data_IF_434215096123
#
_entry.id   IF_434215096123
#
_cell.length_a   1.000
_cell.length_b   1.000
_cell.length_c   1.000
_cell.angle_alpha   90.00
_cell.angle_beta   90.00
_cell.angle_gamma   90.00
#
_symmetry.space_group_name_H-M   'P 1'
#
loop_
_entity.id
_entity.type
_entity.pdbx_description
1 polymer ?
#
# COMPACT_ATOMS: atom_id res chain seq x y z
N UNK A 1 48.57 4.10 6.51
CA UNK A 1 47.48 5.28 6.74
C UNK A 1 47.15 5.41 5.02
N UNK A 2 47.76 5.77 4.20
CA UNK A 2 47.05 5.48 2.88
C UNK A 2 46.37 4.02 2.02
N UNK A 3 46.75 3.12 3.33
CA UNK A 3 45.92 2.12 2.77
C UNK A 3 44.81 1.99 3.04
N UNK A 4 44.54 1.89 4.16
CA UNK A 4 43.04 2.12 4.90
C UNK A 4 41.74 3.48 4.99
N UNK A 5 42.59 4.50 3.69
CA UNK A 5 41.62 5.66 3.10
C UNK A 5 41.18 4.68 1.72
N UNK A 6 42.00 3.41 0.97
CA UNK A 6 41.48 3.32 -0.15
C UNK A 6 40.24 2.01 0.24
N UNK A 7 39.96 1.32 1.09
CA UNK A 7 39.38 0.30 1.38
C UNK A 7 38.00 1.00 1.92
N UNK A 8 37.80 2.21 2.60
CA UNK A 8 36.70 2.85 3.17
C UNK A 8 36.23 3.46 2.11
N UNK A 9 36.81 3.45 1.01
CA UNK A 9 36.27 4.49 -0.21
C UNK A 9 36.00 3.33 -1.06
N UNK A 10 36.21 2.37 -1.50
CA UNK A 10 35.73 0.79 -2.23
C UNK A 10 33.96 -0.09 -1.89
N UNK A 11 33.88 0.24 -0.05
CA UNK A 11 32.72 -0.04 -0.18
C UNK A 11 31.14 0.53 -0.35
N UNK A 12 31.66 1.76 -0.68
CA UNK A 12 30.63 2.81 -0.69
C UNK A 12 29.69 2.75 -2.08
N UNK A 13 30.52 1.87 -3.19
CA UNK A 13 29.61 1.91 -4.73
C UNK A 13 28.97 0.36 -5.00
N UNK A 14 28.75 -0.53 -4.08
CA UNK A 14 27.90 -1.77 -4.94
C UNK A 14 26.88 -0.92 -5.10
N UNK A 15 26.25 -0.56 -5.72
CA UNK A 15 25.09 -0.57 -6.39
C UNK A 15 25.13 -1.97 -6.85
N UNK A 16 23.08 -2.31 -5.90
CA UNK A 16 22.70 -3.12 -6.28
C UNK A 16 22.44 -3.12 -8.44
N UNK A 17 22.88 -4.44 -8.01
CA UNK A 17 22.67 -5.02 -9.02
C UNK A 17 21.44 -5.58 -9.36
N UNK A 18 20.23 -5.56 -8.81
CA UNK A 18 18.90 -5.71 -8.63
C UNK A 18 18.32 -4.77 -8.85
N UNK A 19 17.36 -5.38 -9.94
CA UNK A 19 16.36 -4.40 -10.85
C UNK A 19 14.98 -4.82 -10.03
N UNK A 20 13.87 -3.92 -10.31
CA UNK A 20 12.45 -3.79 -9.74
C UNK A 20 11.42 -3.26 -10.78
N UNK A 21 10.60 -3.89 -10.74
CA UNK A 21 9.73 -3.03 -11.00
C UNK A 21 9.07 -1.46 -11.03
N UNK A 22 9.11 -0.50 -11.91
CA UNK A 22 8.68 0.92 -11.68
C UNK A 22 7.67 0.87 -13.10
N UNK A 23 6.53 0.41 -12.60
CA UNK A 23 5.01 0.49 -14.13
C UNK A 23 5.67 -0.52 -14.57
N UNK A 24 6.27 -0.43 -16.12
CA UNK A 24 6.63 -0.91 -17.57
C UNK A 24 8.16 -1.25 -17.56
N UNK A 25 9.04 -0.11 -16.66
CA UNK A 25 9.95 0.12 -16.39
C UNK A 25 10.70 -0.47 -15.58
N UNK A 26 11.89 -1.35 -15.91
CA UNK A 26 12.89 -1.84 -14.91
C UNK A 26 13.76 -1.19 -14.40
N UNK A 27 13.95 -0.71 -13.28
CA UNK A 27 15.28 0.52 -12.40
C UNK A 27 15.41 -0.20 -11.00
N UNK A 28 16.59 0.09 -10.66
CA UNK A 28 17.58 -0.38 -9.64
C UNK A 28 16.66 -0.19 -7.99
N UNK A 29 16.63 -1.31 -7.65
CA UNK A 29 15.77 -1.26 -6.33
C UNK A 29 15.82 -0.26 -5.19
N UNK A 30 17.06 0.69 -5.59
CA UNK A 30 17.60 1.63 -4.45
C UNK A 30 16.64 3.05 -4.97
N UNK A 31 16.83 3.03 -6.57
CA UNK A 31 15.59 4.13 -6.88
C UNK A 31 14.04 4.32 -6.69
N UNK A 32 13.61 3.06 -6.67
CA UNK A 32 12.22 2.87 -6.91
C UNK A 32 11.38 3.27 -5.78
N UNK A 33 11.77 3.50 -4.40
CA UNK A 33 11.43 4.47 -3.21
C UNK A 33 11.33 5.62 -3.98
N UNK A 34 11.94 6.37 -4.24
CA UNK A 34 12.50 7.60 -4.47
C UNK A 34 11.52 8.20 -5.56
N UNK A 35 11.36 7.47 -6.88
CA UNK A 35 10.58 7.30 -7.96
C UNK A 35 9.12 7.49 -7.46
N UNK A 36 8.69 6.58 -6.47
CA UNK A 36 7.55 6.31 -5.79
C UNK A 36 7.12 7.43 -5.09
N UNK A 37 8.06 8.06 -4.52
CA UNK A 37 7.55 9.46 -3.59
C UNK A 37 7.02 10.19 -4.57
N UNK A 38 8.28 10.58 -5.62
CA UNK A 38 8.27 11.73 -6.52
C UNK A 38 6.51 11.72 -7.21
N UNK A 39 6.32 10.35 -7.19
CA UNK A 39 4.84 9.99 -8.12
C UNK A 39 3.83 10.92 -7.17
N UNK A 40 3.60 10.30 -5.72
CA UNK A 40 2.57 10.28 -5.13
C UNK A 40 2.72 11.81 -4.64
N UNK A 41 4.36 12.63 -4.15
CA UNK A 41 4.19 13.90 -4.17
C UNK A 41 3.60 14.67 -5.14
N UNK A 42 3.54 14.37 -6.16
CA UNK A 42 2.92 15.57 -7.25
C UNK A 42 1.93 15.32 -7.30
N UNK A 43 0.69 14.25 -6.64
CA UNK A 43 0.05 14.10 -6.71
C UNK A 43 -1.08 14.45 -5.62
N UNK A 44 0.13 15.12 -4.61
CA UNK A 44 -0.87 14.48 -3.40
C UNK A 44 -1.91 15.49 -3.20
N UNK A 45 -1.81 16.48 -3.25
CA UNK A 45 -3.01 17.78 -3.19
C UNK A 45 -4.14 17.46 -3.40
N UNK A 46 -4.19 16.29 -4.83
CA UNK A 46 -5.70 15.81 -5.53
C UNK A 46 -5.36 14.33 -5.75
N UNK A 47 -5.02 13.69 -4.40
CA UNK A 47 -4.79 12.48 -3.91
C UNK A 47 -6.13 11.56 -4.32
N UNK A 48 -7.39 12.49 -3.33
CA UNK A 48 -8.44 11.82 -3.40
C UNK A 48 -9.29 12.10 -4.18
N UNK A 49 -9.37 12.99 -5.21
CA UNK A 49 -9.74 12.79 -6.50
C UNK A 49 -8.94 12.18 -7.88
N UNK A 50 -7.91 11.83 -8.06
CA UNK A 50 -7.17 10.60 -8.29
C UNK A 50 -7.90 9.31 -8.16
N UNK A 51 -8.26 9.07 -6.42
CA UNK A 51 -8.94 7.77 -6.40
C UNK A 51 -10.28 7.43 -6.63
N UNK A 52 -10.97 8.74 -6.84
CA UNK A 52 -12.22 8.68 -7.52
C UNK A 52 -12.33 8.48 -8.95
N UNK A 53 -11.60 9.47 -9.33
CA UNK A 53 -11.43 9.24 -10.85
C UNK A 53 -11.02 7.09 -11.28
N UNK A 54 -10.05 6.63 -10.87
CA UNK A 54 -9.24 5.44 -10.72
C UNK A 54 -10.37 4.62 -10.49
N UNK A 55 -11.44 4.64 -9.43
CA UNK A 55 -12.38 4.08 -8.98
C UNK A 55 -13.69 4.35 -9.27
N UNK A 56 -14.18 5.48 -9.76
CA UNK A 56 -15.35 5.91 -10.30
C UNK A 56 -16.10 5.88 -8.48
N UNK A 57 -15.31 6.51 -7.79
CA UNK A 57 -15.84 6.89 -6.27
C UNK A 57 -15.23 5.17 -5.98
N UNK A 58 -15.64 4.38 -6.07
CA UNK A 58 -16.27 2.89 -5.59
C UNK A 58 -15.00 2.43 -4.59
N UNK A 59 -13.54 3.62 -4.28
CA UNK A 59 -12.45 3.30 -3.41
C UNK A 59 -13.65 3.03 -1.91
N UNK A 60 -14.31 3.96 -1.69
CA UNK A 60 -15.07 4.07 -0.72
C UNK A 60 -15.61 3.07 -0.34
N UNK A 61 -16.45 2.54 -1.28
CA UNK A 61 -16.98 0.79 -0.46
C UNK A 61 -15.91 -0.06 -0.67
N UNK A 62 -15.04 -0.19 -1.04
CA UNK A 62 -14.12 -1.06 -0.60
C UNK A 62 -13.74 -1.07 0.59
N UNK A 63 -13.04 0.16 0.67
CA UNK A 63 -12.25 0.32 2.19
C UNK A 63 -13.15 0.55 3.44
N UNK A 64 -14.51 0.66 3.18
CA UNK A 64 -15.33 -0.10 4.48
C UNK A 64 -15.95 -1.81 4.07
N UNK A 65 -15.39 -2.02 3.30
CA UNK A 65 -15.96 -3.55 3.31
C UNK A 65 -14.23 -4.03 3.91
N UNK A 66 -13.24 -3.59 3.61
CA UNK A 66 -12.28 -3.97 4.23
C UNK A 66 -12.36 -3.98 5.74
N UNK A 67 -12.61 -3.06 6.32
CA UNK A 67 -12.85 -2.71 7.65
C UNK A 67 -14.16 -4.03 8.34
N UNK A 68 -14.81 -4.22 7.34
CA UNK A 68 -16.02 -5.27 8.05
C UNK A 68 -15.44 -6.65 7.60
N UNK A 69 -14.63 -6.77 6.84
CA UNK A 69 -13.71 -8.12 6.41
C UNK A 69 -12.64 -8.53 7.34
N UNK A 70 -12.11 -7.20 7.92
CA UNK A 70 -11.12 -7.20 8.93
C UNK A 70 -11.35 -7.74 10.39
N UNK A 71 -12.26 -7.79 10.54
CA UNK A 71 -13.16 -8.32 11.40
C UNK A 71 -12.87 -7.45 13.20
N UNK A 72 -12.33 -6.53 13.00
CA UNK A 72 -11.61 -5.57 14.02
C UNK A 72 -12.41 -5.20 14.68
N UNK A 73 -12.07 -5.60 16.23
CA UNK A 73 -12.68 -5.24 17.38
C UNK A 73 -12.68 -3.91 18.45
N UNK A 74 -13.83 -3.45 19.29
CA UNK A 74 -13.13 -2.82 19.87
C UNK A 74 -12.45 -3.04 20.63
N UNK A 75 -11.22 -2.02 20.98
CA UNK A 75 -10.42 -2.28 22.01
C UNK A 75 -8.83 -2.79 21.10
N UNK A 76 -8.74 -3.19 20.14
CA UNK A 76 -7.59 -3.95 19.35
C UNK A 76 -6.79 -2.66 18.50
N UNK A 77 -5.53 -3.34 18.39
CA UNK A 77 -4.82 -2.27 18.01
C UNK A 77 -4.24 -2.64 16.38
N UNK A 78 -4.40 -1.68 15.90
CA UNK A 78 -4.17 -1.80 14.08
C UNK A 78 -3.10 -0.99 13.63
N UNK A 79 -2.57 -1.73 12.74
CA UNK A 79 -1.73 -0.74 12.02
C UNK A 79 -1.70 -0.65 10.33
N UNK A 80 -1.72 0.38 10.32
CA UNK A 80 -2.14 0.80 8.67
C UNK A 80 -1.14 1.25 7.97
N UNK A 81 -0.57 0.35 7.19
CA UNK A 81 0.53 0.25 6.31
C UNK A 81 0.28 1.38 5.08
N UNK A 82 1.43 2.24 4.45
CA UNK A 82 1.02 2.92 3.30
C UNK A 82 -0.56 3.80 3.28
N UNK A 83 -0.94 4.10 4.70
CA UNK A 83 -2.14 4.38 4.77
C UNK A 83 -2.33 5.60 4.41
N UNK A 84 -1.30 6.97 3.68
CA UNK A 84 -1.53 8.08 2.76
C UNK A 84 -2.19 9.33 3.57
N UNK A 85 -3.31 9.30 2.96
CA UNK A 85 -4.29 10.52 3.68
C UNK A 85 -5.22 10.33 4.59
N UNK A 86 -4.46 8.95 5.72
CA UNK A 86 -5.35 8.41 7.04
C UNK A 86 -6.78 7.91 6.53
N UNK A 87 -7.10 8.25 5.53
CA UNK A 87 -8.57 7.25 5.34
C UNK A 87 -9.14 6.09 5.63
N UNK A 88 -8.24 4.78 5.39
CA UNK A 88 -8.47 3.66 6.46
C UNK A 88 -8.15 3.64 7.90
N UNK A 89 -7.09 4.36 8.40
CA UNK A 89 -6.93 4.85 9.57
C UNK A 89 -8.12 5.47 10.42
N UNK A 90 -8.35 6.17 9.68
CA UNK A 90 -9.71 7.36 10.12
C UNK A 90 -10.99 5.64 10.40
N UNK A 91 -11.32 4.93 9.40
CA UNK A 91 -12.31 3.89 9.69
C UNK A 91 -11.80 3.06 11.03
N UNK A 92 -10.61 2.41 10.89
CA UNK A 92 -10.18 1.59 11.97
C UNK A 92 -10.19 2.54 13.31
N UNK A 93 -9.84 3.63 13.43
CA UNK A 93 -9.77 4.21 14.53
C UNK A 93 -11.41 4.41 15.37
N UNK A 94 -12.59 4.84 14.53
CA UNK A 94 -13.91 4.91 15.01
C UNK A 94 -14.31 2.98 15.65
N UNK A 95 -13.78 2.26 14.58
CA UNK A 95 -14.26 0.80 14.96
C UNK A 95 -12.97 0.59 15.96
N UNK A 96 -12.32 0.24 16.32
CA UNK A 96 -11.28 0.25 17.77
C UNK A 96 -12.03 0.74 18.91
N UNK A 97 -12.35 2.15 18.40
CA UNK A 97 -13.05 3.24 19.67
C UNK A 97 -11.62 3.62 20.68
N UNK A 98 -12.00 4.01 22.16
CA UNK A 98 -11.10 4.61 22.63
C UNK A 98 -10.51 3.68 23.83
N UNK A 99 -10.31 2.59 23.49
CA UNK A 99 -9.58 2.19 23.97
C UNK A 99 -8.36 1.17 23.39
N UNK A 100 -9.14 1.54 21.90
CA UNK A 100 -7.75 0.37 21.02
C UNK A 100 -7.11 2.06 20.37
N UNK A 101 -5.69 1.13 19.71
CA UNK A 101 -5.09 1.72 18.51
C UNK A 101 -4.70 1.76 17.58
N UNK A 102 -4.81 2.69 16.66
CA UNK A 102 -4.52 2.89 15.22
C UNK A 102 -3.21 3.50 15.07
N UNK A 103 -2.01 2.90 14.98
CA UNK A 103 -1.15 3.63 14.05
C UNK A 103 -0.86 3.76 12.83
N UNK A 104 -0.58 5.11 11.96
CA UNK A 104 -1.06 5.27 10.59
C UNK A 104 0.77 5.41 9.58
N UNK A 105 1.38 4.93 9.55
CA UNK A 105 2.24 4.86 8.66
C UNK A 105 2.45 5.06 6.80
N UNK A 106 3.39 5.70 6.59
CA UNK A 106 3.54 5.60 5.55
C UNK A 106 4.86 5.95 4.88
N UNK A 107 5.79 5.63 3.59
CA UNK A 107 6.77 6.45 3.88
C UNK A 107 7.60 7.75 3.16
N UNK A 108 6.58 8.22 2.38
CA UNK A 108 6.38 9.16 1.89
C UNK A 108 6.22 10.63 3.09
N UNK A 109 6.60 11.46 3.35
CA UNK A 109 6.33 12.53 4.70
C UNK A 109 5.10 13.47 4.27
N UNK A 110 5.21 13.67 3.06
CA UNK A 110 4.05 14.65 2.42
C UNK A 110 2.77 13.69 2.14
N UNK A 111 2.64 13.12 2.29
CA UNK A 111 1.35 11.88 2.48
C UNK A 111 1.03 11.92 3.87
N UNK A 112 1.90 11.67 5.06
CA UNK A 112 1.90 11.37 6.26
C UNK A 112 1.66 12.93 6.92
N UNK A 113 1.59 14.13 6.22
CA UNK A 113 1.18 15.26 6.83
C UNK A 113 0.06 15.65 6.34
N UNK A 114 -0.58 15.55 5.10
CA UNK A 114 -1.95 15.37 4.63
C UNK A 114 -2.64 14.57 5.51
N UNK A 115 -2.18 13.25 6.23
CA UNK A 115 -2.76 12.19 6.17
C UNK A 115 -3.42 12.89 8.06
N UNK A 116 -2.03 13.42 8.80
CA UNK A 116 -2.33 13.99 10.14
C UNK A 116 -3.46 15.30 9.99
N UNK A 117 -2.80 16.27 8.80
CA UNK A 117 -4.13 17.19 8.93
C UNK A 117 -5.41 17.32 8.88
N UNK A 118 -5.55 16.27 8.00
CA UNK A 118 -7.13 15.51 7.89
C UNK A 118 -7.62 14.98 9.02
N UNK A 119 -6.74 14.58 9.74
CA UNK A 119 -7.08 13.68 11.14
C UNK A 119 -7.50 14.31 11.95
N UNK A 120 -6.67 15.62 12.25
CA UNK A 120 -6.88 16.66 13.00
C UNK A 120 -8.09 17.37 12.80
N UNK A 121 -8.40 17.57 11.48
CA UNK A 121 -9.82 18.70 11.74
C UNK A 121 -10.61 17.54 11.63
N UNK A 122 -11.00 16.09 11.76
CA UNK A 122 -11.65 15.14 12.23
C UNK A 122 -11.69 15.03 13.66
N UNK A 123 -11.05 15.96 14.50
CA UNK A 123 -11.00 16.07 15.89
C UNK A 123 -10.39 14.66 16.33
N UNK A 124 -9.43 14.01 15.90
CA UNK A 124 -8.59 13.02 16.04
C UNK A 124 -7.06 13.12 15.86
N UNK A 125 -6.75 12.68 17.02
CA UNK A 125 -4.98 12.46 17.11
C UNK A 125 -4.59 10.59 17.08
N UNK A 126 -3.62 10.20 16.00
CA UNK A 126 -3.35 9.00 15.89
C UNK A 126 -2.11 9.22 16.02
N UNK A 127 -1.20 8.22 16.49
CA UNK A 127 0.61 7.76 16.57
C UNK A 127 0.53 7.53 14.86
N UNK A 128 1.79 8.47 14.24
CA UNK A 128 1.96 8.55 13.08
C UNK A 128 3.75 8.60 12.73
N UNK A 129 4.05 7.05 12.18
CA UNK A 129 5.39 6.78 11.82
C UNK A 129 5.98 7.05 10.40
N UNK A 130 6.68 7.68 9.80
CA UNK A 130 7.43 7.27 8.58
C UNK A 130 8.01 6.39 8.57
N UNK A 131 7.98 5.34 7.61
CA UNK A 131 8.67 4.49 7.40
C UNK A 131 8.75 3.52 6.67
N UNK A 132 9.65 2.51 6.03
CA UNK A 132 9.53 1.36 4.72
C UNK A 132 8.63 0.57 5.54
N UNK A 133 8.04 -0.20 4.92
CA UNK A 133 7.61 -1.37 4.77
C UNK A 133 8.06 -2.51 4.96
N UNK A 134 9.03 -2.47 4.32
CA UNK A 134 10.20 -3.73 4.51
C UNK A 134 10.98 -3.62 5.32
N UNK A 135 11.11 -2.55 6.25
CA UNK A 135 12.11 -2.59 7.48
C UNK A 135 10.61 -1.80 8.78
N UNK A 136 9.72 -2.42 9.10
CA UNK A 136 9.26 -2.22 10.12
C UNK A 136 9.57 -1.65 11.53
N UNK A 137 9.77 -0.37 12.06
CA UNK A 137 10.82 -0.14 13.29
C UNK A 137 9.33 -0.15 14.60
N UNK A 138 8.86 -1.62 14.72
CA UNK A 138 7.90 -1.84 16.11
C UNK A 138 8.28 -3.05 16.23
N UNK A 139 7.91 -3.71 16.86
CA UNK A 139 8.34 -5.37 18.04
C UNK A 139 7.47 -5.74 17.15
N UNK A 140 8.24 -7.33 17.39
CA UNK A 140 7.27 -8.60 16.71
C UNK A 140 6.21 -8.11 17.53
N UNK A 141 4.89 -8.68 17.42
CA UNK A 141 3.91 -9.70 17.78
C UNK A 141 2.92 -8.48 18.62
N UNK A 142 2.88 -7.09 17.89
CA UNK A 142 2.32 -5.89 18.78
C UNK A 142 1.22 -5.65 18.46
N UNK A 143 1.04 -6.04 16.99
CA UNK A 143 -0.61 -5.37 16.37
C UNK A 143 -1.60 -6.64 16.00
N UNK A 144 -3.06 -6.48 16.27
CA UNK A 144 -4.00 -7.56 16.04
C UNK A 144 -4.54 -7.72 14.91
N UNK A 145 -4.43 -6.56 13.86
CA UNK A 145 -4.09 -6.21 12.55
C UNK A 145 -3.11 -5.67 12.04
N UNK A 146 -2.71 -5.81 10.95
CA UNK A 146 -2.14 -5.38 10.02
C UNK A 146 -3.07 -5.26 8.55
N UNK A 147 -2.83 -3.45 8.33
CA UNK A 147 -3.78 -3.72 6.97
C UNK A 147 -2.71 -3.16 5.83
N UNK A 148 -2.86 -2.64 4.93
CA UNK A 148 -2.63 -2.43 3.56
C UNK A 148 -3.61 -1.81 2.69
N UNK A 149 -3.75 -0.86 1.82
CA UNK A 149 -4.72 -0.52 0.99
C UNK A 149 -4.20 0.19 -0.01
N UNK A 150 -4.28 -0.44 -1.41
CA UNK A 150 -3.30 0.47 -2.36
C UNK A 150 -1.94 0.30 -2.80
N UNK A 151 -1.16 0.01 -1.63
CA UNK A 151 -0.10 0.56 -1.33
C UNK A 151 1.08 -0.95 -1.59
N UNK A 152 0.74 -1.93 -1.76
CA UNK A 152 1.48 -2.87 -1.79
C UNK A 152 2.11 -3.11 -3.23
N UNK A 153 1.25 -2.63 -3.90
CA UNK A 153 1.86 -3.03 -5.55
C UNK A 153 3.51 -1.68 -5.96
N UNK A 154 3.55 -0.87 -5.07
CA UNK A 154 4.49 -0.25 -5.12
C UNK A 154 5.88 -0.27 -3.91
N UNK A 155 6.03 -1.15 -3.15
CA UNK A 155 6.87 -1.74 -2.36
C UNK A 155 7.85 -2.42 -3.75
N UNK A 156 9.25 -2.20 -2.77
CA UNK A 156 10.22 -2.78 -3.99
C UNK A 156 10.42 -4.45 -4.11
N UNK A 157 10.29 -4.62 -2.48
CA UNK A 157 10.07 -6.17 -2.21
C UNK A 157 9.20 -6.53 -1.29
N UNK A 158 8.33 -6.80 -2.20
CA UNK A 158 6.82 -7.07 -1.46
C UNK A 158 6.87 -8.17 -0.05
N UNK A 159 7.58 -9.74 -0.52
CA UNK A 159 7.90 -10.45 0.19
C UNK A 159 8.43 -10.22 1.67
N UNK A 160 9.22 -8.84 1.14
CA UNK A 160 10.14 -8.53 2.68
C UNK A 160 9.16 -8.19 3.30
N UNK A 161 8.48 -6.85 2.79
CA UNK A 161 7.32 -6.17 3.74
C UNK A 161 6.05 -7.40 3.62
N UNK A 162 5.44 -8.21 3.41
CA UNK A 162 4.88 -9.00 3.69
C UNK A 162 5.21 -10.01 4.86
N UNK A 163 6.57 -10.33 4.88
CA UNK A 163 7.20 -11.05 6.12
C UNK A 163 7.53 -9.98 7.27
N UNK A 164 7.58 -9.00 7.19
CA UNK A 164 7.56 -7.12 8.32
C UNK A 164 6.07 -7.37 8.33
N UNK A 165 5.10 -7.37 7.61
CA UNK A 165 3.40 -7.15 8.47
C UNK A 165 3.08 -8.62 9.59
N UNK A 166 4.01 -9.77 8.92
CA UNK A 166 3.24 -10.91 9.52
C UNK A 166 4.20 -10.93 10.55
N UNK A 167 5.52 -10.37 10.97
CA UNK A 167 6.60 -10.16 12.08
C UNK A 167 5.19 -9.86 13.03
N UNK A 168 5.06 -8.28 12.86
CA UNK A 168 4.26 -7.18 13.60
C UNK A 168 3.07 -7.40 14.38
N UNK A 169 2.39 -8.22 13.41
CA UNK A 169 1.35 -9.64 13.85
C UNK A 169 1.43 -10.36 15.41
N UNK A 170 0.48 -9.91 16.13
CA UNK A 170 0.49 -11.02 17.16
C UNK A 170 -0.05 -12.62 16.96
N UNK A 171 0.48 -13.39 17.67
CA UNK A 171 -0.65 -15.04 17.25
C UNK A 171 -1.84 -14.57 17.80
N UNK A 172 -2.71 -14.95 16.43
CA UNK A 172 -4.46 -14.68 16.00
C UNK A 172 -4.22 -13.53 15.34
N UNK A 173 -3.71 -12.75 15.02
CA UNK A 173 -3.73 -11.60 14.31
C UNK A 173 -3.83 -11.76 12.93
N UNK A 174 -4.23 -10.51 12.29
CA UNK A 174 -4.54 -10.72 10.65
C UNK A 174 -4.19 -9.79 9.51
N UNK A 175 -3.51 -10.03 8.33
CA UNK A 175 -3.24 -9.42 7.84
C UNK A 175 -4.30 -9.02 6.88
N UNK A 176 -4.89 -7.57 6.33
CA UNK A 176 -5.82 -7.20 5.14
C UNK A 176 -4.73 -6.94 4.23
N UNK A 177 -4.91 -7.02 3.17
CA UNK A 177 -4.56 -6.23 1.75
C UNK A 177 -5.64 -5.93 0.79
N UNK A 178 -5.98 -4.69 0.51
CA UNK A 178 -7.03 -4.50 -0.19
C UNK A 178 -6.34 -3.68 -1.22
N UNK A 179 -5.77 -4.58 -2.81
CA UNK A 179 -5.54 -3.84 -3.49
C UNK A 179 -5.74 -4.56 -5.37
N UNK A 180 -5.67 -3.78 -6.11
CA UNK A 180 -6.09 -4.15 -7.82
C UNK A 180 -5.94 -4.95 -8.24
N UNK A 181 -6.21 -5.56 -8.58
CA UNK A 181 -5.92 -7.06 -9.46
C UNK A 181 -6.58 -7.66 -10.61
N UNK A 182 -6.38 -8.73 -11.12
CA UNK A 182 -6.96 -9.24 -12.36
C UNK A 182 -8.43 -9.57 -12.22
N UNK A 183 -8.57 -8.49 -13.47
CA UNK A 183 -10.02 -8.46 -14.25
C UNK A 183 -10.88 -9.00 -14.62
N UNK A 184 -11.82 -9.88 -14.15
CA UNK A 184 -12.48 -10.82 -14.74
C UNK A 184 -12.43 -11.08 -16.52
N UNK A 185 -11.89 -11.35 -17.03
CA UNK A 185 -11.82 -11.58 -18.65
C UNK A 185 -12.67 -10.99 -19.44
N UNK A 186 -14.27 -11.28 -19.32
CA UNK A 186 -15.08 -10.75 -20.43
C UNK A 186 -15.09 -9.23 -20.15
N UNK A 187 -14.94 -8.76 -18.98
CA UNK A 187 -14.89 -7.02 -18.42
C UNK A 187 -13.68 -6.58 -18.56
N UNK A 188 -12.66 -7.18 -19.13
CA UNK A 188 -11.15 -6.42 -19.08
C UNK A 188 -11.12 -5.55 -20.58
N UNK A 189 -11.87 -5.72 -21.53
CA UNK A 189 -11.79 -4.91 -22.55
C UNK A 189 -12.29 -3.27 -21.95
N UNK A 190 -13.03 -3.29 -21.85
CA UNK A 190 -13.68 -2.42 -21.11
C UNK A 190 -13.23 -1.30 -20.04
N UNK A 191 -12.54 -2.18 -19.55
CA UNK A 191 -11.70 -1.86 -18.22
C UNK A 191 -10.26 -1.46 -18.79
N UNK A 192 -9.42 -2.04 -19.44
CA UNK A 192 -8.61 -1.28 -20.52
C UNK A 192 -9.08 -0.30 -21.01
N UNK A 193 -10.01 0.27 -21.99
CA UNK A 193 -10.17 1.04 -22.50
C UNK A 193 -10.74 2.15 -21.67
N UNK A 194 -10.97 2.11 -20.27
CA UNK A 194 -10.62 3.29 -19.56
C UNK A 194 -9.90 3.37 -18.88
N UNK A 195 -8.85 2.14 -18.70
CA UNK A 195 -7.63 2.86 -17.84
C UNK A 195 -6.65 3.18 -18.65
N UNK A 196 -6.75 2.66 -20.10
CA UNK A 196 -5.29 3.44 -20.44
C UNK A 196 -5.75 4.54 -22.08
N UNK A 197 -7.29 4.69 -22.25
CA UNK A 197 -7.60 5.58 -23.04
C UNK A 197 -8.19 6.94 -22.27
N UNK A 198 -9.22 6.66 -21.45
CA UNK A 198 -10.22 7.70 -20.85
C UNK A 198 -8.85 7.89 -19.22
N UNK A 199 -8.37 7.55 -18.61
CA UNK A 199 -8.06 7.79 -17.18
C UNK A 199 -6.55 8.74 -17.65
N UNK A 200 -5.69 8.94 -18.43
CA UNK A 200 -4.54 9.44 -19.05
C UNK A 200 -4.88 11.12 -19.76
N UNK A 201 -6.48 10.52 -20.23
CA UNK A 201 -6.88 11.88 -20.90
C UNK A 201 -7.74 12.58 -20.03
N UNK A 202 -8.08 12.44 -18.78
CA UNK A 202 -8.84 12.95 -17.58
C UNK A 202 -7.93 13.36 -16.44
N UNK A 203 -6.70 12.37 -16.10
CA UNK A 203 -5.89 12.82 -15.46
C UNK A 203 -4.49 14.24 -16.00
N UNK A 204 -4.36 14.32 -17.43
CA UNK A 204 -3.99 15.40 -17.69
C UNK A 204 -5.11 16.81 -17.95
N UNK A 205 -5.82 16.69 -17.64
CA UNK A 205 -7.38 17.50 -17.74
C UNK A 205 -6.89 18.30 -16.13
N UNK A 206 -7.36 17.26 -15.48
CA UNK A 206 -7.19 17.53 -13.92
C UNK A 206 -6.42 18.02 -12.90
N UNK A 207 -5.30 16.94 -13.01
CA UNK A 207 -3.78 16.98 -12.42
C UNK A 207 -2.63 17.71 -13.31
N UNK A 208 -3.19 18.12 -14.21
CA UNK A 208 -1.54 18.36 -15.78
C UNK A 208 -0.31 17.37 -15.20
N UNK A 209 -0.60 16.11 -14.73
CA UNK A 209 0.51 15.00 -14.22
C UNK A 209 -0.29 13.28 -14.70
N UNK A 210 0.31 13.63 -16.58
CA UNK A 210 -0.19 11.99 -17.22
C UNK A 210 0.60 11.08 -17.04
N UNK A 211 2.16 11.86 -16.73
CA UNK A 211 3.06 10.26 -16.05
C UNK A 211 2.43 9.79 -14.76
N UNK A 212 2.45 10.30 -13.59
CA UNK A 212 1.53 9.60 -12.53
C UNK A 212 0.55 8.60 -12.61
N UNK A 213 -0.65 9.26 -13.64
CA UNK A 213 -1.86 8.27 -13.89
C UNK A 213 -1.55 7.38 -15.18
N UNK A 214 -0.38 7.52 -15.63
CA UNK A 214 0.22 6.28 -16.22
C UNK A 214 1.09 5.15 -15.72
N UNK A 215 1.94 5.66 -14.67
CA UNK A 215 2.34 4.92 -13.41
C UNK A 215 1.50 3.90 -13.21
N UNK A 216 0.27 4.71 -12.68
CA UNK A 216 -0.53 4.04 -11.42
C UNK A 216 -1.27 2.87 -12.37
N UNK A 217 -1.76 2.91 -13.43
CA UNK A 217 -2.22 1.94 -14.60
C UNK A 217 -1.09 0.75 -14.77
N UNK A 218 -0.07 1.04 -15.46
CA UNK A 218 1.12 0.30 -15.30
C UNK A 218 1.74 -0.50 -13.93
N UNK A 219 1.54 -0.13 -12.78
CA UNK A 219 2.04 -0.06 -12.03
C UNK A 219 0.86 -1.67 -11.59
N UNK A 220 -0.20 -0.88 -11.71
CA UNK A 220 -1.24 -2.16 -11.65
C UNK A 220 -1.81 -3.31 -12.20
N UNK A 221 -0.68 -3.36 -13.75
CA UNK A 221 -0.46 -4.50 -14.32
C UNK A 221 0.32 -5.23 -13.88
N UNK A 222 1.51 -5.06 -13.37
CA UNK A 222 2.54 -5.65 -13.21
C UNK A 222 2.32 -6.14 -11.48
N UNK A 223 0.95 -5.84 -10.81
CA UNK A 223 0.56 -5.90 -9.31
C UNK A 223 0.21 -8.13 -9.66
N UNK A 224 0.80 -8.79 -8.84
CA UNK A 224 0.54 -9.85 -8.45
C UNK A 224 -0.80 -10.11 -8.81
N UNK A 225 -1.43 -11.35 -9.81
CA UNK A 225 -3.07 -11.59 -9.53
C UNK A 225 -3.31 -12.24 -8.38
N UNK A 226 -5.00 -12.39 -7.87
CA UNK A 226 -5.53 -12.81 -6.81
C UNK A 226 -4.63 -14.36 -6.25
N UNK A 227 -4.18 -14.81 -7.09
CA UNK A 227 -3.89 -16.41 -6.68
C UNK A 227 -2.57 -16.21 -6.77
N UNK A 228 -1.83 -15.32 -7.19
CA UNK A 228 -0.12 -15.47 -6.81
C UNK A 228 0.10 -13.90 -5.70
N UNK A 229 -1.05 -13.58 -5.26
CA UNK A 229 -0.89 -12.68 -4.27
C UNK A 229 -1.22 -13.49 -2.95
N UNK A 230 -2.20 -14.32 -3.12
CA UNK A 230 -2.67 -15.23 -2.10
C UNK A 230 -1.24 -16.33 -1.88
N UNK A 231 -0.74 -16.82 -2.88
CA UNK A 231 0.33 -17.87 -2.43
C UNK A 231 1.82 -16.56 -1.95
N UNK A 232 1.87 -15.64 -2.56
CA UNK A 232 2.90 -14.63 -1.44
C UNK A 232 2.39 -14.45 0.27
N UNK A 233 1.05 -14.77 0.28
CA UNK A 233 0.49 -14.04 1.69
C UNK A 233 1.09 -15.53 2.60
N UNK A 234 0.63 -16.48 1.72
CA UNK A 234 0.85 -18.51 2.42
C UNK A 234 2.53 -18.51 3.02
N UNK A 235 2.97 -18.05 1.84
CA UNK A 235 5.04 -17.83 1.74
C UNK A 235 5.25 -17.16 2.93
N UNK A 236 4.88 -16.16 2.63
CA UNK A 236 5.29 -15.35 3.98
C UNK A 236 5.00 -15.99 5.53
N UNK A 237 4.21 -16.87 5.95
CA UNK A 237 3.69 -18.02 6.85
C UNK A 237 2.56 -17.08 7.43
N UNK A 238 1.54 -16.58 6.37
CA UNK A 238 0.11 -16.60 6.79
C UNK A 238 -0.93 -17.77 6.61
N UNK A 239 -1.82 -17.79 7.27
CA UNK A 239 -2.35 -19.54 7.48
C UNK A 239 -4.27 -18.64 6.92
N UNK A 240 -4.73 -19.49 6.51
CA UNK A 240 -5.90 -19.72 6.25
C UNK A 240 -6.17 -18.35 5.21
N UNK A 241 -5.26 -18.16 4.04
CA UNK A 241 -5.44 -17.13 3.40
C UNK A 241 -6.63 -17.31 2.39
N UNK A 242 -7.61 -16.12 2.48
CA UNK A 242 -8.86 -16.23 1.47
C UNK A 242 -8.50 -15.28 0.71
N UNK A 243 -9.31 -14.92 -0.46
CA UNK A 243 -9.67 -13.64 -0.97
C UNK A 243 -11.01 -13.67 -0.95
N UNK A 244 -11.38 -11.72 -1.17
CA UNK A 244 -13.26 -11.51 -2.18
C UNK A 244 -12.51 -11.11 -3.20
N UNK A 245 -13.41 -11.32 -4.31
CA UNK A 245 -13.32 -9.90 -5.57
C UNK A 245 -14.39 -9.27 -5.40
N UNK A 246 -13.64 -7.74 -5.67
CA UNK A 246 -14.70 -6.80 -5.79
C UNK A 246 -14.77 -6.07 -7.16
N UNK A 247 -15.73 -5.69 -7.58
CA UNK A 247 -15.69 -4.96 -8.71
C UNK A 247 -15.67 -5.74 -10.02
N UNK A 248 -16.22 -7.28 -9.69
CA UNK A 248 -15.25 -7.88 -11.46
C UNK A 248 -13.97 -8.30 -11.22
N UNK A 249 -13.44 -8.46 -10.02
CA UNK A 249 -11.78 -8.36 -9.76
C UNK A 249 -10.68 -7.16 -10.04
N UNK A 250 -11.52 -6.21 -10.36
CA UNK A 250 -10.56 -4.81 -10.84
C UNK A 250 -10.18 -4.44 -9.22
N UNK A 251 -10.87 -4.57 -8.31
CA UNK A 251 -9.99 -5.01 -6.46
C UNK A 251 -10.44 -6.55 -6.05
N UNK A 252 -9.27 -6.74 -5.53
CA UNK A 252 -9.34 -7.70 -4.74
C UNK A 252 -8.72 -7.64 -2.81
N UNK A 253 -9.88 -8.31 -2.24
CA UNK A 253 -9.41 -7.79 -0.98
C UNK A 253 -8.87 -9.13 -0.33
N UNK A 254 -8.01 -9.58 0.37
CA UNK A 254 -6.74 -10.36 0.52
C UNK A 254 -6.94 -10.64 2.76
N UNK A 255 -7.23 -11.94 3.21
CA UNK A 255 -7.27 -11.56 4.44
C UNK A 255 -6.24 -12.79 5.41
N UNK A 256 -5.13 -13.22 5.61
CA UNK A 256 -4.63 -14.10 6.01
C UNK A 256 -3.96 -13.88 7.64
N UNK A 257 -4.42 -15.49 8.81
CA UNK A 257 -3.84 -15.06 9.73
C UNK A 257 -2.22 -15.62 10.22
N UNK A 258 -2.11 -14.76 11.30
CA UNK A 258 -0.94 -15.66 11.92
C UNK A 258 -1.02 -16.23 13.16
N UNK A 259 -1.03 -17.88 13.28
CA UNK A 259 -1.38 -18.85 14.14
C UNK A 259 0.59 -18.78 14.84
#
# INVERSE_FOLDING_TARGET
MENEERETRSESLVMSDKTTDFGYQSVPEDEKSQRVAGVFDSVAQRYDLMNDLMSAGLHRLWKRFAIEASGVRPGERVLDIAGGTGDLALLFYRRVGPQGEVVLTDITPGMLRLGRDRLLDAGIVLPLAQCDAEKLPFAAERFDCVSVAFGLRNMTRKEAALSEMRRVLRPGGRLIVLEFSKVWAPVRPLYDAYSFGLLPRLGKLVANDAAAYRYLAESIRMHPDQEALKAMLEQAGLERVEYFNLAAGVVALHRGYRF
#
